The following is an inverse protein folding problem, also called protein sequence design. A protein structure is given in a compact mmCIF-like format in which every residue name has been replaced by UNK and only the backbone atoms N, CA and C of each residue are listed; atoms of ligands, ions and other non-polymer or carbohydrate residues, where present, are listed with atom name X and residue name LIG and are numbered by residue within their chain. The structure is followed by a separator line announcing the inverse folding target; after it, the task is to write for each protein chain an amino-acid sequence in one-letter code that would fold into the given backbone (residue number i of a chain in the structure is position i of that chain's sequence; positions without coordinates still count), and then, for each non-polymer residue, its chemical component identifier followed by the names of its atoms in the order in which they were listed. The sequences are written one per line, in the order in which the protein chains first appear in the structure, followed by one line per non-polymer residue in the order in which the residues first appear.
data_IF_888457602017
#
_entry.id   IF_888457602017
#
_cell.length_a   1.000
_cell.length_b   1.000
_cell.length_c   1.000
_cell.angle_alpha   90.00
_cell.angle_beta   90.00
_cell.angle_gamma   90.00
#
_symmetry.space_group_name_H-M   'P 1'
#
loop_
_entity.id
_entity.type
_entity.pdbx_description
1 polymer ?
#
# COMPACT_ATOMS: atom_id res chain seq x y z
N UNK A 1 -2.03 10.05 -0.67
CA UNK A 1 -2.24 10.22 0.87
C UNK A 1 -3.48 10.79 1.57
N UNK A 2 -3.97 11.35 1.03
CA UNK A 2 -5.38 12.02 1.90
C UNK A 2 -6.41 11.44 1.66
N UNK A 3 -6.26 10.36 2.54
CA UNK A 3 -7.33 9.28 2.67
C UNK A 3 -7.84 8.62 4.63
N UNK A 4 -8.74 8.06 4.77
CA UNK A 4 -8.82 7.82 5.97
C UNK A 4 -8.55 6.49 6.61
N UNK A 5 -7.95 6.03 5.18
CA UNK A 5 -7.57 4.06 5.45
C UNK A 5 -6.38 3.94 6.70
N UNK A 6 -6.28 3.20 7.61
CA UNK A 6 -5.48 3.22 8.30
C UNK A 6 -4.96 1.28 8.48
N UNK A 7 -3.99 0.86 8.66
CA UNK A 7 -3.34 -0.40 8.44
C UNK A 7 -2.53 -0.63 9.72
N UNK A 8 -2.88 -1.80 10.44
CA UNK A 8 -2.54 -2.01 11.94
C UNK A 8 -1.93 -3.44 11.76
N UNK A 9 -1.27 -4.35 12.41
CA UNK A 9 -0.49 -5.37 13.32
C UNK A 9 -1.61 -6.33 13.88
N UNK A 10 -1.91 -7.60 13.20
CA UNK A 10 -2.84 -8.04 14.34
C UNK A 10 -2.30 -8.56 15.13
N UNK A 11 -3.44 -9.19 16.79
CA UNK A 11 -2.71 -9.54 17.52
C UNK A 11 -2.16 -8.62 18.82
N UNK A 12 -2.07 -7.34 18.79
CA UNK A 12 -1.30 -6.61 19.94
C UNK A 12 -2.14 -5.03 20.14
N UNK A 13 -0.99 -4.65 20.67
CA UNK A 13 -1.69 -3.00 21.08
C UNK A 13 -1.12 -2.46 19.28
N UNK A 14 -2.47 -1.26 19.37
CA UNK A 14 -1.89 -0.76 17.64
C UNK A 14 -0.89 0.14 17.53
N UNK A 15 -0.32 -1.10 16.45
CA UNK A 15 1.52 -0.69 16.25
C UNK A 15 1.51 -0.47 14.46
N UNK A 16 2.21 0.26 14.16
CA UNK A 16 2.28 0.39 12.43
C UNK A 16 2.80 -0.88 11.66
N UNK A 17 2.35 -0.70 10.85
CA UNK A 17 2.57 -1.69 9.55
C UNK A 17 4.02 -1.43 9.24
N UNK A 18 5.10 -2.74 9.09
CA UNK A 18 6.07 -2.64 8.73
C UNK A 18 6.07 -1.89 7.29
N UNK A 19 7.67 -1.16 7.05
CA UNK A 19 7.81 -0.51 5.87
C UNK A 19 7.25 -2.02 4.60
N UNK A 20 7.23 -1.62 3.74
CA UNK A 20 6.91 -2.56 2.94
C UNK A 20 5.64 -3.83 2.69
N UNK A 21 4.83 -3.20 3.84
CA UNK A 21 3.29 -3.63 3.64
C UNK A 21 2.62 -3.36 2.23
N UNK A 22 2.43 -4.13 1.83
CA UNK A 22 0.77 -4.06 0.42
C UNK A 22 -0.05 -4.73 1.19
N UNK A 23 -1.16 -4.29 0.68
CA UNK A 23 -2.84 -4.27 0.91
C UNK A 23 -3.20 -4.80 -0.64
N UNK A 24 -3.50 -5.57 -1.28
CA UNK A 24 -4.49 -5.53 -2.50
C UNK A 24 -5.55 -6.08 -2.77
N UNK A 25 -6.12 -6.68 -1.03
CA UNK A 25 -7.04 -7.82 -1.23
C UNK A 25 -8.28 -7.45 0.10
N UNK A 26 -9.30 -7.67 -0.19
CA UNK A 26 -10.80 -7.13 0.21
C UNK A 26 -10.82 -5.71 0.67
N UNK A 27 -10.01 -4.63 1.33
CA UNK A 27 -10.23 -3.16 1.43
C UNK A 27 -9.38 -2.74 0.11
N UNK A 28 -10.04 -3.11 -0.84
CA UNK A 28 -9.58 -2.76 -2.20
C UNK A 28 -10.54 -2.69 -3.40
N UNK A 29 -10.67 -2.04 -4.36
CA UNK A 29 -11.61 -1.65 -5.41
C UNK A 29 -12.21 -2.89 -5.63
N UNK A 30 -13.57 -3.36 -5.57
CA UNK A 30 -13.97 -4.78 -6.17
C UNK A 30 -13.72 -5.20 -8.05
N UNK A 31 -13.15 -4.50 -8.74
CA UNK A 31 -13.38 -4.72 -10.05
C UNK A 31 -12.13 -3.62 -10.67
N UNK A 32 -11.77 -2.72 -10.21
CA UNK A 32 -10.31 -1.47 -11.10
C UNK A 32 -9.11 -2.58 -10.17
N UNK A 33 -8.17 -2.24 -10.31
CA UNK A 33 -7.11 -2.31 -9.78
C UNK A 33 -6.50 -1.65 -8.84
N UNK A 34 -6.57 -1.68 -7.54
CA UNK A 34 -5.74 -0.74 -6.88
C UNK A 34 -5.50 -1.34 -5.60
N UNK A 35 -4.35 -0.71 -4.90
CA UNK A 35 -3.35 -1.50 -3.89
C UNK A 35 -3.25 -0.40 -2.65
N UNK A 36 -2.91 -0.35 -1.39
CA UNK A 36 -2.43 0.44 -0.34
C UNK A 36 -0.78 -0.07 -0.22
N UNK A 37 0.16 0.38 0.08
CA UNK A 37 1.51 0.16 0.53
C UNK A 37 2.05 1.28 1.18
N UNK A 38 2.40 0.78 2.31
CA UNK A 38 3.31 1.65 3.08
C UNK A 38 5.11 1.36 3.04
N UNK A 39 5.31 2.15 2.08
CA UNK A 39 6.87 2.14 1.78
C UNK A 39 7.70 2.51 3.00
N UNK A 40 7.19 3.74 4.10
CA UNK A 40 8.46 4.24 4.95
C UNK A 40 7.81 3.49 6.50
N UNK A 41 8.64 3.64 7.29
CA UNK A 41 8.44 3.53 8.92
C UNK A 41 7.68 4.58 9.09
N UNK A 42 6.69 4.62 9.84
CA UNK A 42 5.88 5.79 11.16
C UNK A 42 6.55 5.90 12.21
N UNK A 43 7.67 6.64 12.65
CA UNK A 43 8.32 6.48 13.64
C UNK A 43 7.69 7.55 14.55
N UNK A 44 6.45 8.11 14.48
CA UNK A 44 5.57 9.33 15.24
C UNK A 44 3.81 8.58 14.71
N UNK A 45 3.28 8.09 15.32
CA UNK A 45 1.44 8.28 15.36
C UNK A 45 1.40 7.18 14.50
N UNK A 46 0.35 7.36 13.84
CA UNK A 46 -0.13 5.91 12.78
C UNK A 46 0.43 6.25 11.31
N UNK A 47 0.74 5.61 11.28
CA UNK A 47 1.68 5.35 9.29
C UNK A 47 0.02 5.74 8.26
N UNK A 48 0.16 6.66 7.50
CA UNK A 48 -0.38 6.74 6.76
C UNK A 48 -0.56 5.66 5.25
N UNK A 49 -0.45 4.75 4.98
CA UNK A 49 -0.29 4.05 3.58
C UNK A 49 -0.50 4.84 2.69
N UNK A 50 0.35 4.71 1.24
CA UNK A 50 -0.55 5.31 0.09
C UNK A 50 -1.07 4.49 -0.93
N UNK A 51 -2.39 4.81 -1.16
CA UNK A 51 -3.33 4.52 -2.00
C UNK A 51 -2.93 4.83 -3.42
N UNK A 52 -2.75 3.38 -4.03
CA UNK A 52 -2.38 3.34 -5.38
C UNK A 52 -4.02 2.47 -6.16
N UNK A 53 -4.38 3.56 -7.51
CA UNK A 53 -5.26 3.17 -8.23
C UNK A 53 -4.54 3.36 -9.84
N UNK A 54 -4.45 2.32 -10.49
CA UNK A 54 -4.33 1.78 -11.87
C UNK A 54 -5.40 2.09 -12.75
N UNK A 55 -5.41 3.12 -13.28
CA UNK A 55 -6.57 4.27 -13.83
C UNK A 55 -6.55 2.91 -15.44
N UNK A 56 -4.97 3.09 -16.16
CA UNK A 56 -4.75 2.42 -17.20
C UNK A 56 -3.66 1.97 -17.00
N UNK A 57 -3.27 0.58 -17.45
CA UNK A 57 -2.22 -0.45 -17.83
C UNK A 57 -2.14 -0.81 -19.12
N UNK A 58 -1.55 0.15 -20.48
CA UNK A 58 -1.11 -1.00 -21.40
C UNK A 58 0.17 -2.02 -21.37
N UNK A 59 0.35 -1.79 -20.71
CA UNK A 59 2.22 -2.18 -20.64
C UNK A 59 1.50 -3.86 -19.94
N UNK A 60 0.53 -4.36 -19.46
CA UNK A 60 0.52 -5.24 -19.10
C UNK A 60 1.08 -6.08 -18.02
N UNK A 61 1.42 -4.80 -16.85
CA UNK A 61 2.05 -5.59 -16.11
C UNK A 61 1.39 -6.55 -14.78
N UNK A 62 2.64 -7.59 -14.17
CA UNK A 62 1.95 -8.08 -12.98
C UNK A 62 1.54 -7.46 -11.71
N UNK A 63 0.06 -8.16 -10.85
CA UNK A 63 0.31 -6.91 -10.06
C UNK A 63 1.68 -6.78 -8.87
N UNK A 64 2.21 -8.05 -8.88
CA UNK A 64 3.57 -8.05 -8.06
C UNK A 64 4.11 -7.19 -8.70
N UNK A 65 4.60 -7.15 -9.82
CA UNK A 65 5.61 -6.47 -10.23
C UNK A 65 5.27 -5.21 -10.57
N UNK A 66 4.14 -4.13 -10.74
CA UNK A 66 3.83 -3.19 -10.71
C UNK A 66 4.32 -2.46 -8.89
N UNK A 67 3.72 -3.85 -7.88
CA UNK A 67 3.95 -3.10 -6.60
C UNK A 67 5.54 -3.11 -5.89
N UNK A 68 6.13 -4.12 -6.35
CA UNK A 68 7.87 -4.18 -6.48
C UNK A 68 8.32 -2.82 -7.14
N UNK A 69 7.64 -2.73 -8.42
CA UNK A 69 8.42 -0.95 -8.90
C UNK A 69 8.14 0.04 -8.40
N UNK A 70 6.92 0.33 -7.81
CA UNK A 70 6.74 1.54 -6.97
C UNK A 70 7.37 1.40 -5.49
N UNK A 71 7.45 0.12 -5.15
CA UNK A 71 8.21 0.42 -3.91
C UNK A 71 9.58 0.20 -3.97
N UNK A 72 9.90 -0.05 -4.94
CA UNK A 72 11.77 0.38 -5.48
C UNK A 72 11.55 2.01 -5.83
N UNK A 73 10.76 2.49 -6.54
CA UNK A 73 10.86 4.23 -6.40
C UNK A 73 10.63 4.73 -5.28
N UNK A 74 10.17 4.39 -4.38
CA UNK A 74 10.07 4.96 -3.24
C UNK A 74 11.38 5.25 -2.33
N UNK A 75 12.32 4.30 -2.81
CA UNK A 75 13.38 4.66 -1.83
C UNK A 75 14.83 5.84 -2.82
N UNK A 76 14.33 5.70 -3.87
CA UNK A 76 14.76 6.73 -4.95
C UNK A 76 14.66 8.36 -4.42
#
# INVERSE_FOLDING_TARGET
KNHHTKLFKAGGRPENVPPGTVVDTKVVHPRNYDFYMCAHNGAIGTSRPAHYNVLLDEIGFSPDDLQKLVHSLSYV
#
